data_IF_099664974378
#
_entry.id   IF_099664974378
#
_cell.length_a   1.000
_cell.length_b   1.000
_cell.length_c   1.000
_cell.angle_alpha   90.00
_cell.angle_beta   90.00
_cell.angle_gamma   90.00
#
_symmetry.space_group_name_H-M   'P 1'
#
loop_
_entity.id
_entity.type
_entity.pdbx_description
1 polymer ?
#
# COMPACT_ATOMS: atom_id res chain seq x y z
N UNK A 1 4.12 -3.95 21.52
CA UNK A 1 2.71 -3.77 20.85
C UNK A 1 2.48 -4.76 19.74
N UNK A 2 0.91 -5.46 20.37
CA UNK A 2 0.87 -6.54 19.00
C UNK A 2 0.98 -5.97 17.79
N UNK A 3 1.21 -6.82 16.35
CA UNK A 3 1.53 -6.34 15.17
C UNK A 3 0.82 -5.74 14.56
N UNK A 4 -1.06 -5.64 14.43
CA UNK A 4 -1.40 -5.47 13.82
C UNK A 4 -2.23 -3.77 14.57
N UNK A 5 -1.41 -3.54 15.67
CA UNK A 5 -1.69 -1.86 16.39
C UNK A 5 -0.15 -1.42 16.09
N UNK A 6 0.64 -2.11 15.91
CA UNK A 6 2.06 -1.14 15.02
C UNK A 6 1.40 -0.89 13.54
N UNK A 7 0.72 -1.30 13.05
CA UNK A 7 0.13 -0.69 11.57
C UNK A 7 -0.47 0.04 12.01
N UNK A 8 -1.65 0.08 12.69
CA UNK A 8 -2.62 1.06 12.93
C UNK A 8 -1.88 2.39 13.32
N UNK A 9 -0.90 2.35 14.34
CA UNK A 9 -0.07 3.40 14.63
C UNK A 9 0.97 3.90 13.20
N UNK A 10 1.41 3.21 12.89
CA UNK A 10 2.03 3.85 10.98
C UNK A 10 1.11 4.36 10.66
N UNK A 11 -0.20 3.93 10.57
CA UNK A 11 -1.53 4.29 9.65
C UNK A 11 -1.71 6.23 10.22
N UNK A 12 -1.78 6.37 11.70
CA UNK A 12 -1.83 6.98 12.27
C UNK A 12 -1.28 8.38 12.71
N UNK A 13 -0.04 7.48 12.39
CA UNK A 13 1.41 9.02 12.63
C UNK A 13 1.70 9.41 11.22
N UNK A 14 1.66 8.47 9.65
CA UNK A 14 1.41 9.12 8.40
C UNK A 14 0.40 10.38 8.45
N UNK A 15 -1.09 10.09 8.91
CA UNK A 15 -2.25 10.93 9.21
C UNK A 15 -1.61 12.21 10.01
N UNK A 16 -0.74 12.35 10.78
CA UNK A 16 -0.75 13.23 11.68
C UNK A 16 0.42 14.42 10.96
N UNK A 17 1.18 13.31 10.19
CA UNK A 17 2.26 14.01 9.56
C UNK A 17 1.81 14.61 8.08
N UNK A 18 0.65 14.12 7.96
CA UNK A 18 0.02 14.53 6.74
C UNK A 18 -0.98 16.33 7.11
N UNK A 19 -1.41 15.99 8.34
CA UNK A 19 -2.14 16.81 9.00
C UNK A 19 -1.20 18.09 9.63
N UNK A 20 -0.45 18.10 9.75
CA UNK A 20 0.71 19.12 10.55
C UNK A 20 0.71 20.03 8.88
N UNK A 21 0.92 19.73 7.65
CA UNK A 21 1.03 20.73 6.61
C UNK A 21 -0.23 20.97 5.72
N UNK A 22 -1.08 20.69 6.94
CA UNK A 22 -2.46 21.10 6.02
C UNK A 22 -2.92 20.73 5.14
N UNK A 23 -2.62 19.03 4.76
CA UNK A 23 -2.37 17.59 3.96
C UNK A 23 -2.13 18.06 2.30
N UNK A 24 -1.53 19.33 2.71
CA UNK A 24 -0.74 19.81 0.96
C UNK A 24 0.79 18.92 0.74
N UNK A 25 1.09 18.12 1.50
CA UNK A 25 2.09 16.95 1.36
C UNK A 25 1.76 15.67 1.71
N UNK A 26 2.28 14.56 0.77
CA UNK A 26 1.75 13.56 0.99
C UNK A 26 3.42 12.09 1.01
N UNK A 27 3.15 11.18 -0.09
CA UNK A 27 4.03 10.14 0.03
C UNK A 27 4.93 10.80 -1.10
N UNK A 28 6.55 10.81 -1.22
CA UNK A 28 7.44 11.62 -2.06
C UNK A 28 7.11 10.77 -3.20
N UNK A 29 7.13 9.20 -2.58
CA UNK A 29 7.59 7.68 -3.68
C UNK A 29 6.33 7.93 -4.51
N UNK A 30 5.03 7.75 -4.06
CA UNK A 30 3.93 8.44 -4.65
C UNK A 30 3.21 9.14 -5.11
N UNK A 31 4.37 10.34 -5.01
CA UNK A 31 4.36 11.15 -6.42
C UNK A 31 5.31 11.13 -7.78
N UNK A 32 6.46 10.27 -7.24
CA UNK A 32 7.60 9.62 -8.25
C UNK A 32 6.95 8.85 -9.15
N UNK A 33 6.15 8.01 -8.26
CA UNK A 33 5.20 6.95 -9.47
C UNK A 33 4.62 7.25 -10.44
N UNK A 34 3.77 8.24 -9.81
CA UNK A 34 2.76 8.67 -11.04
C UNK A 34 3.42 9.77 -11.97
N UNK A 35 4.41 9.82 -12.12
CA UNK A 35 5.04 11.10 -12.72
C UNK A 35 6.87 9.60 -13.14
N UNK A 36 6.62 8.47 -13.18
CA UNK A 36 7.22 7.76 -13.59
C UNK A 36 7.85 8.09 -15.26
N UNK A 37 6.95 7.98 -16.16
CA UNK A 37 7.25 8.22 -17.62
C UNK A 37 7.94 9.10 -18.08
N UNK A 38 8.13 10.19 -16.72
CA UNK A 38 9.39 11.64 -17.20
C UNK A 38 10.26 11.27 -16.55
N UNK A 39 10.93 10.56 -15.77
CA UNK A 39 11.56 10.45 -14.87
C UNK A 39 13.04 9.81 -15.71
N UNK A 40 14.62 10.03 -15.28
CA UNK A 40 15.47 9.24 -16.21
C UNK A 40 15.53 8.02 -16.17
N UNK A 41 16.00 7.30 -16.12
CA UNK A 41 15.72 5.48 -16.07
C UNK A 41 16.29 5.04 -15.15
N UNK A 42 16.67 5.57 -14.90
CA UNK A 42 17.35 4.71 -13.47
C UNK A 42 16.09 4.85 -12.34
N UNK A 43 15.32 6.05 -12.58
CA UNK A 43 14.38 5.93 -11.46
C UNK A 43 13.21 4.80 -10.93
N UNK A 44 13.03 4.26 -12.42
CA UNK A 44 11.98 3.24 -11.72
C UNK A 44 12.31 2.17 -10.89
N UNK A 45 13.61 1.49 -11.62
CA UNK A 45 14.37 0.51 -10.53
C UNK A 45 14.28 0.85 -8.74
N UNK A 46 14.79 1.92 -8.89
CA UNK A 46 15.24 2.56 -7.68
C UNK A 46 13.80 2.54 -6.52
N UNK A 47 12.40 3.25 -7.34
CA UNK A 47 11.45 3.21 -7.04
C UNK A 47 10.71 1.56 -6.60
N UNK A 48 10.85 0.87 -7.78
CA UNK A 48 10.80 -0.78 -6.99
C UNK A 48 11.31 -1.16 -6.14
N UNK A 49 12.41 -0.96 -5.79
CA UNK A 49 13.59 -1.25 -4.70
C UNK A 49 12.94 -0.80 -3.42
N UNK A 50 12.42 0.49 -3.55
CA UNK A 50 12.28 1.20 -2.10
C UNK A 50 10.93 0.85 -1.90
N UNK A 51 10.04 0.60 -2.80
CA UNK A 51 8.18 -0.20 -2.68
C UNK A 51 8.69 -1.92 -2.01
N UNK A 52 9.60 -2.53 -2.32
CA UNK A 52 9.96 -3.84 -2.25
C UNK A 52 10.45 -3.96 -0.89
N UNK A 53 11.22 -2.60 -0.31
CA UNK A 53 11.43 -2.82 1.06
C UNK A 53 10.46 -2.28 2.27
N UNK A 54 9.91 -1.81 1.66
CA UNK A 54 8.57 -1.31 2.63
C UNK A 54 7.48 -2.57 2.23
N UNK A 55 6.85 -3.19 1.14
CA UNK A 55 6.20 -4.26 1.03
C UNK A 55 6.81 -5.47 2.30
N UNK A 56 8.11 -5.86 2.44
CA UNK A 56 9.13 -6.58 2.94
C UNK A 56 8.87 -6.13 4.65
N UNK A 57 9.02 -4.89 5.33
CA UNK A 57 8.42 -4.49 6.41
C UNK A 57 7.04 -4.97 6.85
N UNK A 58 6.05 -4.62 6.02
CA UNK A 58 4.70 -4.92 6.47
C UNK A 58 4.34 -6.27 6.45
N UNK A 59 4.94 -6.85 5.15
CA UNK A 59 4.89 -8.77 5.47
C UNK A 59 5.41 -9.18 6.96
N UNK A 60 6.48 -9.08 7.32
CA UNK A 60 7.16 -9.40 8.23
C UNK A 60 6.24 -8.65 9.62
N UNK A 61 5.53 -8.09 9.55
CA UNK A 61 4.36 -7.02 10.73
C UNK A 61 3.09 -8.25 10.65
N UNK A 62 2.86 -8.68 9.41
CA UNK A 62 1.58 -9.27 9.15
C UNK A 62 1.57 -10.55 9.49
N UNK A 63 2.93 -11.65 9.30
CA UNK A 63 3.52 -12.60 9.49
C UNK A 63 3.28 -12.97 11.07
N UNK A 64 3.93 -11.92 11.96
CA UNK A 64 3.78 -12.11 13.51
C UNK A 64 2.10 -11.54 13.54
N UNK A 65 1.53 -11.24 13.18
CA UNK A 65 -0.11 -11.14 13.62
C UNK A 65 -0.34 -12.52 13.02
N UNK A 66 -0.32 -13.07 11.77
CA UNK A 66 -1.01 -14.64 11.22
C UNK A 66 -0.60 -15.28 12.79
N UNK A 67 0.42 -15.33 12.83
CA UNK A 67 1.52 -16.50 14.17
C UNK A 67 0.40 -16.24 15.18
N UNK A 68 0.09 -15.44 15.52
CA UNK A 68 -0.81 -14.66 16.72
C UNK A 68 -2.11 -15.00 16.58
N UNK A 69 -2.58 -15.19 15.41
CA UNK A 69 -3.83 -15.76 14.92
C UNK A 69 -4.91 -14.62 14.66
N UNK A 70 -4.34 -13.28 14.59
CA UNK A 70 -5.20 -12.16 14.26
C UNK A 70 -5.56 -11.78 12.73
N UNK A 71 -4.76 -12.85 11.83
CA UNK A 71 -4.80 -12.92 10.53
C UNK A 71 -5.41 -14.20 10.30
N UNK A 72 -6.02 -14.51 8.98
CA UNK A 72 -6.34 -15.45 8.39
C UNK A 72 -5.21 -16.52 8.30
N UNK A 73 -5.03 -18.25 8.54
CA UNK A 73 -4.22 -19.13 8.78
C UNK A 73 -3.46 -18.93 7.30
N UNK A 74 -4.03 -19.10 5.86
CA UNK A 74 -4.26 -19.65 4.93
C UNK A 74 -4.00 -17.75 3.85
N UNK A 75 -4.30 -16.54 4.37
CA UNK A 75 -4.20 -15.59 3.89
C UNK A 75 -2.11 -15.32 3.38
N UNK A 76 -1.91 -14.83 2.15
CA UNK A 76 -0.29 -14.70 1.93
C UNK A 76 -0.02 -13.14 2.46
N UNK A 77 0.73 -12.60 3.69
CA UNK A 77 1.24 -11.81 4.40
C UNK A 77 2.03 -11.00 3.03
N UNK A 78 2.71 -11.84 2.33
CA UNK A 78 3.30 -10.71 1.07
C UNK A 78 2.51 -10.35 0.26
N UNK A 79 1.03 -11.01 -0.26
CA UNK A 79 0.44 -10.31 -1.33
C UNK A 79 -0.19 -8.86 -0.18
N UNK A 80 -0.75 -9.89 0.99
CA UNK A 80 -1.59 -8.61 1.89
C UNK A 80 -0.92 -7.03 1.98
N UNK A 81 1.04 -7.24 1.78
CA UNK A 81 1.52 -6.02 1.89
C UNK A 81 1.84 -5.44 0.76
N UNK A 82 1.55 -6.14 -0.58
CA UNK A 82 1.66 -5.56 -1.87
C UNK A 82 0.57 -4.80 -1.81
N UNK A 83 -0.87 -5.48 -1.55
CA UNK A 83 -2.05 -4.53 -1.49
C UNK A 83 -2.16 -3.55 -0.88
N UNK A 84 -1.60 -3.47 0.59
CA UNK A 84 -1.53 -2.95 1.61
C UNK A 84 -0.96 -1.25 0.73
N UNK A 85 0.19 -1.46 -0.19
CA UNK A 85 0.66 -0.17 -0.17
C UNK A 85 0.44 0.28 -1.37
N UNK A 86 -0.14 -0.35 -2.58
CA UNK A 86 -0.95 -0.40 -3.84
C UNK A 86 -2.36 0.78 -2.94
N UNK A 87 -3.40 0.02 -2.11
CA UNK A 87 -4.56 0.74 -1.74
C UNK A 87 -3.96 2.11 -0.70
N UNK A 88 -3.05 2.29 -0.44
CA UNK A 88 -2.52 3.23 0.82
C UNK A 88 -1.85 4.45 -0.15
N UNK A 89 -1.57 4.36 -1.30
CA UNK A 89 -1.44 5.08 -2.02
C UNK A 89 -2.11 6.01 -2.12
N UNK A 90 -3.11 5.28 -3.17
CA UNK A 90 -4.48 5.79 -2.63
C UNK A 90 -4.95 6.41 -1.98
N UNK A 91 -5.55 6.04 -0.84
CA UNK A 91 -5.45 6.73 0.22
C UNK A 91 -4.88 7.89 0.82
N UNK A 92 -3.39 7.99 0.40
CA UNK A 92 -2.76 9.17 0.43
C UNK A 92 -3.14 10.09 -0.38
N UNK A 93 -2.98 9.87 -2.14
CA UNK A 93 -3.39 11.24 -3.20
C UNK A 93 -4.95 11.50 -2.37
N UNK A 94 -5.76 10.89 -2.04
CA UNK A 94 -7.29 11.23 -1.80
C UNK A 94 -7.57 12.27 -0.72
N UNK A 95 -6.54 11.58 0.45
CA UNK A 95 -6.39 12.54 1.71
C UNK A 95 -5.74 13.71 1.16
N UNK A 96 -4.92 13.85 0.63
CA UNK A 96 -4.81 15.34 0.23
C UNK A 96 -5.19 16.44 -1.25
N UNK A 97 -6.32 15.61 -1.61
CA UNK A 97 -7.39 16.11 -2.11
C UNK A 97 -8.37 16.40 -1.46
N UNK A 98 -9.00 15.90 -0.55
CA UNK A 98 -10.34 16.33 -0.07
C UNK A 98 -9.50 16.90 1.47
N UNK A 99 -8.35 17.28 1.89
CA UNK A 99 -7.68 17.73 3.08
C UNK A 99 -8.12 17.59 4.31
N UNK A 100 -8.13 16.03 4.46
CA UNK A 100 -8.57 14.96 5.67
C UNK A 100 -7.96 13.63 5.77
N UNK A 101 -7.93 13.23 6.84
CA UNK A 101 -7.44 11.85 7.07
C UNK A 101 -8.82 10.91 6.60
N UNK A 102 -9.93 11.24 6.85
CA UNK A 102 -10.94 10.26 6.51
C UNK A 102 -10.61 9.48 5.20
N UNK A 103 -9.77 9.86 4.31
CA UNK A 103 -9.52 8.27 3.26
C UNK A 103 -8.41 7.63 3.70
N UNK A 104 -7.29 7.99 4.99
CA UNK A 104 -6.31 6.86 5.60
C UNK A 104 -7.13 6.09 6.05
N UNK A 105 -8.12 6.61 7.05
CA UNK A 105 -8.95 6.20 8.11
C UNK A 105 -9.57 4.65 7.41
N UNK A 106 -10.88 5.23 6.57
CA UNK A 106 -11.65 4.58 5.58
C UNK A 106 -10.65 3.32 4.92
N UNK A 107 -9.23 3.53 4.36
CA UNK A 107 -8.84 2.56 3.64
C UNK A 107 -8.05 1.53 4.99
N UNK A 108 -7.83 1.88 6.08
CA UNK A 108 -7.04 1.19 7.22
C UNK A 108 -8.65 0.33 7.63
N UNK A 109 -9.47 1.07 8.16
CA UNK A 109 -10.62 -0.01 8.89
C UNK A 109 -11.27 -1.10 7.47
N UNK A 110 -11.24 -0.55 5.82
CA UNK A 110 -11.36 -1.95 5.05
C UNK A 110 -10.48 -2.92 5.44
N UNK A 111 -9.01 -2.15 5.18
CA UNK A 111 -7.82 -3.32 4.79
C UNK A 111 -7.66 -4.10 5.98
N UNK A 112 -8.00 -3.91 7.73
CA UNK A 112 -7.93 -4.23 8.61
C UNK A 112 -9.00 -5.25 8.63
N UNK A 113 -10.65 -5.07 8.08
CA UNK A 113 -11.30 -6.22 8.33
C UNK A 113 -11.34 -7.43 7.01
N UNK A 114 -10.75 -6.90 5.91
CA UNK A 114 -10.65 -7.76 5.05
C UNK A 114 -9.13 -8.94 4.95
N UNK A 115 -8.37 -8.44 6.27
CA UNK A 115 -7.35 -9.52 6.36
C UNK A 115 -7.88 -10.60 7.62
N UNK A 116 -9.36 -10.61 8.06
CA UNK A 116 -9.75 -11.00 9.27
C UNK A 116 -11.35 -12.28 8.29
N UNK A 117 -10.96 -11.84 7.15
CA UNK A 117 -11.90 -12.79 6.42
C UNK A 117 -12.06 -12.91 4.67
N UNK A 118 -11.82 -14.17 4.53
CA UNK A 118 -11.19 -14.67 3.36
C UNK A 118 -12.09 -14.00 2.05
N UNK A 119 -10.91 -13.03 1.35
CA UNK A 119 -11.18 -12.55 -0.13
C UNK A 119 -10.10 -12.85 -1.18
N UNK A 120 -10.70 -12.82 -2.04
CA UNK A 120 -10.17 -13.70 -3.49
C UNK A 120 -8.70 -12.50 -3.74
N UNK A 121 -8.73 -11.46 -3.56
CA UNK A 121 -7.32 -10.69 -3.84
C UNK A 121 -6.66 -11.29 -3.05
N UNK A 122 -6.43 -12.16 -2.28
CA UNK A 122 -5.11 -13.14 -1.70
C UNK A 122 -4.70 -14.32 -2.34
N UNK A 123 -5.38 -15.03 -3.91
CA UNK A 123 -4.95 -16.06 -4.33
C UNK A 123 -3.86 -15.06 -5.51
N UNK A 124 -2.69 -14.99 -5.03
CA UNK A 124 -1.63 -14.30 -5.97
C UNK A 124 -1.46 -15.15 -6.95
N UNK A 125 -2.21 -15.73 -7.88
CA UNK A 125 -1.93 -16.13 -9.15
C UNK A 125 -1.05 -15.24 -9.66
N UNK A 126 0.10 -15.42 -10.02
CA UNK A 126 1.22 -14.70 -10.93
C UNK A 126 0.48 -13.60 -11.92
N UNK A 127 -0.16 -12.75 -11.72
CA UNK A 127 -0.23 -11.49 -13.34
C UNK A 127 0.98 -11.76 -14.66
N UNK A 128 0.64 -12.88 -14.86
CA UNK A 128 1.59 -12.83 -16.37
C UNK A 128 0.24 -13.05 -17.05
N UNK A 129 -0.20 -12.13 -17.21
CA UNK A 129 -1.15 -12.00 -18.19
C UNK A 129 -0.84 -10.76 -19.13
N UNK A 130 0.17 -10.74 -19.87
CA UNK A 130 0.29 -10.16 -20.99
C UNK A 130 -0.19 -9.21 -21.79
N UNK A 131 -0.42 -7.61 -21.20
CA UNK A 131 -2.02 -6.87 -21.47
C UNK A 131 -1.04 -6.73 -22.97
N UNK A 132 -2.66 -6.51 -24.10
CA UNK A 132 -2.18 -6.66 -25.55
C UNK A 132 -1.38 -4.94 -25.54
N UNK A 133 -0.05 -5.30 -26.38
CA UNK A 133 0.58 -3.78 -26.73
C UNK A 133 -0.47 -3.08 -27.54
N UNK A 134 -1.32 -2.37 -27.36
CA UNK A 134 -2.37 -1.37 -28.38
C UNK A 134 -1.50 -1.20 -29.51
N UNK A 135 -1.50 -1.45 -30.86
CA UNK A 135 -0.60 -1.41 -31.78
C UNK A 135 -1.17 0.08 -32.37
N UNK A 136 -0.52 0.81 -32.12
CA UNK A 136 -1.11 2.51 -32.85
C UNK A 136 -0.32 1.92 -34.33
N UNK A 137 -1.50 1.66 -35.20
CA UNK A 137 -1.35 1.70 -36.38
C UNK A 137 -1.26 3.15 -36.99
N UNK A 138 0.12 3.90 -37.41
CA UNK A 138 0.20 5.32 -38.26
C UNK A 138 0.14 4.51 -39.89
#
# INVERSE_FOLDING_TARGET
MPPLERMAAFVRHAGQGMEKFQFRRGCLVGNLLQEAPLLPETFPQRLMAILAAWESRVARCLREAQAAGAIASDASPQALAQVFWIGWEGAVMRARLVQSAAPLNQYWDFFAHSMTTKTPAQDGASADNPLPTRNTLS
#
